data_IF_832761610776
#
_entry.id   IF_832761610776
#
_cell.length_a   1.000
_cell.length_b   1.000
_cell.length_c   1.000
_cell.angle_alpha   90.00
_cell.angle_beta   90.00
_cell.angle_gamma   90.00
#
_symmetry.space_group_name_H-M   'P 1'
#
loop_
_entity.id
_entity.type
_entity.pdbx_description
1 polymer ?
#
# COMPACT_ATOMS: atom_id res chain seq x y z
N UNK A 1 40.71 17.30 33.74
CA UNK A 1 40.56 15.86 33.05
C UNK A 1 38.88 15.67 33.26
N UNK A 2 38.28 16.54 33.11
CA UNK A 2 36.59 16.13 32.80
C UNK A 2 36.15 16.56 31.48
N UNK A 3 36.48 15.75 30.27
CA UNK A 3 35.88 16.50 29.40
C UNK A 3 35.28 15.31 27.76
N UNK A 4 34.97 14.19 28.57
CA UNK A 4 34.45 12.82 27.73
C UNK A 4 33.29 12.27 27.89
N UNK A 5 33.02 12.14 29.06
CA UNK A 5 31.53 11.47 29.60
C UNK A 5 30.42 12.10 29.07
N UNK A 6 30.20 13.01 28.86
CA UNK A 6 28.94 13.68 28.29
C UNK A 6 28.63 12.90 26.40
N UNK A 7 29.10 12.80 25.90
CA UNK A 7 29.00 12.52 24.55
C UNK A 7 29.22 10.78 24.48
N UNK A 8 29.61 10.62 24.85
CA UNK A 8 29.56 9.07 24.84
C UNK A 8 28.24 8.41 25.31
N UNK A 9 27.51 8.95 26.14
CA UNK A 9 26.93 8.29 27.09
C UNK A 9 25.32 9.02 26.25
N UNK A 10 25.46 10.40 25.60
CA UNK A 10 24.70 11.04 24.42
C UNK A 10 24.67 10.07 23.48
N UNK A 11 25.59 9.59 22.83
CA UNK A 11 25.77 8.82 21.83
C UNK A 11 25.20 7.51 22.02
N UNK A 12 25.48 6.67 23.29
CA UNK A 12 25.00 5.40 23.90
C UNK A 12 23.47 5.41 23.57
N UNK A 13 22.81 6.49 24.33
CA UNK A 13 21.40 6.89 24.55
C UNK A 13 20.43 6.62 23.10
N UNK A 14 21.11 7.82 22.60
CA UNK A 14 20.69 7.56 20.73
C UNK A 14 20.65 6.18 20.16
N UNK A 15 21.69 5.64 20.47
CA UNK A 15 21.36 4.21 20.07
C UNK A 15 20.85 3.28 20.07
N UNK A 16 20.00 3.36 21.29
CA UNK A 16 19.90 2.34 22.53
C UNK A 16 17.70 2.91 21.68
N UNK A 17 17.93 4.18 21.86
CA UNK A 17 16.45 4.74 21.55
C UNK A 17 16.27 4.61 20.17
N UNK A 18 16.98 4.25 19.12
CA UNK A 18 16.91 4.33 17.48
C UNK A 18 17.27 2.51 17.51
N UNK A 19 17.86 1.89 17.92
CA UNK A 19 17.29 0.46 18.07
C UNK A 19 15.97 -0.03 18.90
N UNK A 20 15.23 0.41 19.72
CA UNK A 20 13.98 0.40 20.40
C UNK A 20 12.94 0.74 19.29
N UNK A 21 13.07 1.86 18.41
CA UNK A 21 12.15 2.02 17.55
C UNK A 21 12.18 1.46 16.49
N UNK A 22 13.69 1.31 15.54
CA UNK A 22 13.61 -0.04 15.08
C UNK A 22 12.91 -1.24 15.32
N UNK A 23 13.44 -1.36 16.11
CA UNK A 23 12.88 -3.17 16.39
C UNK A 23 11.17 -3.01 16.74
N UNK A 24 10.47 -1.82 17.07
CA UNK A 24 9.14 -1.63 17.24
C UNK A 24 8.42 -1.41 15.59
N UNK A 25 9.42 -0.75 15.01
CA UNK A 25 8.51 -0.54 13.46
C UNK A 25 8.54 -1.90 12.62
N UNK A 26 9.92 -2.45 12.73
CA UNK A 26 9.79 -3.83 12.42
C UNK A 26 9.59 -4.80 12.79
N UNK A 27 8.50 -4.69 14.24
CA UNK A 27 7.64 -6.10 14.77
C UNK A 27 6.01 -5.45 13.98
N UNK A 28 5.73 -3.92 14.00
CA UNK A 28 4.48 -3.76 13.13
C UNK A 28 4.32 -4.07 11.49
N UNK A 29 5.72 -3.61 11.05
CA UNK A 29 5.53 -4.33 10.00
C UNK A 29 5.31 -5.21 9.60
N UNK A 30 5.94 -6.41 10.15
CA UNK A 30 6.14 -7.71 9.87
C UNK A 30 4.29 -8.45 10.56
N UNK A 31 3.90 -7.87 11.04
CA UNK A 31 2.34 -8.08 11.52
C UNK A 31 1.57 -7.52 10.55
N UNK A 32 1.80 -6.87 9.63
CA UNK A 32 1.18 -6.22 8.61
C UNK A 32 0.61 -4.98 8.99
N UNK A 33 0.32 -4.50 10.68
CA UNK A 33 0.76 -2.90 11.00
C UNK A 33 1.58 -1.81 10.35
N UNK A 34 1.06 -1.86 9.42
CA UNK A 34 1.89 -0.71 8.02
C UNK A 34 1.42 0.60 8.23
N UNK A 35 0.88 1.58 8.94
CA UNK A 35 0.47 2.40 9.44
C UNK A 35 1.25 2.98 10.71
N UNK A 36 1.47 1.57 11.72
CA UNK A 36 2.18 1.46 13.04
C UNK A 36 3.56 1.98 12.46
N UNK A 37 3.89 0.92 11.52
CA UNK A 37 5.17 0.67 11.48
C UNK A 37 5.78 1.78 10.87
N UNK A 38 4.88 3.02 9.71
CA UNK A 38 5.42 3.84 9.18
C UNK A 38 5.32 5.07 10.17
N UNK A 39 4.39 5.18 11.41
CA UNK A 39 5.26 6.53 12.03
C UNK A 39 6.51 6.00 12.54
N UNK A 40 7.29 5.13 13.33
CA UNK A 40 8.21 4.76 13.63
C UNK A 40 9.34 4.75 12.49
N UNK A 41 8.97 4.07 11.39
CA UNK A 41 10.47 4.34 10.53
C UNK A 41 10.41 5.70 10.20
N UNK A 42 9.46 6.93 9.81
CA UNK A 42 9.30 8.05 9.62
C UNK A 42 10.27 8.90 10.54
N UNK A 43 10.61 8.61 12.37
CA UNK A 43 10.78 9.19 13.17
C UNK A 43 12.27 8.56 12.73
N UNK A 44 12.69 7.23 12.21
CA UNK A 44 14.09 6.91 11.97
C UNK A 44 14.73 7.40 10.88
N UNK A 45 13.75 7.98 9.48
CA UNK A 45 13.97 8.76 8.24
C UNK A 45 14.95 9.50 8.52
N UNK A 46 14.88 11.15 9.49
CA UNK A 46 16.11 11.91 9.50
C UNK A 46 17.47 11.54 9.95
N UNK A 47 17.40 10.47 10.91
CA UNK A 47 19.15 9.61 10.94
C UNK A 47 19.10 9.45 10.26
N UNK A 48 18.99 8.46 8.68
CA UNK A 48 19.77 8.16 7.84
C UNK A 48 18.23 8.38 6.28
N UNK A 49 18.65 9.32 6.23
CA UNK A 49 17.47 9.22 5.23
C UNK A 49 17.80 8.84 3.60
N UNK A 50 19.60 8.37 3.64
CA UNK A 50 19.94 7.59 2.47
C UNK A 50 19.81 6.04 2.14
N UNK A 51 19.31 5.42 3.79
CA UNK A 51 19.50 4.09 4.28
C UNK A 51 18.32 3.46 2.93
N UNK A 52 18.82 2.57 2.17
CA UNK A 52 18.13 2.54 1.19
C UNK A 52 17.05 1.18 1.42
N UNK A 53 17.16 0.45 2.72
CA UNK A 53 16.33 -0.62 3.50
C UNK A 53 15.01 0.14 4.15
N UNK A 54 15.50 1.45 4.63
CA UNK A 54 14.78 2.41 5.59
C UNK A 54 13.96 2.95 4.70
N UNK A 55 13.91 3.45 3.17
CA UNK A 55 13.29 4.31 2.72
C UNK A 55 12.47 2.82 1.86
N UNK A 56 12.71 1.69 1.27
CA UNK A 56 12.23 0.41 0.82
C UNK A 56 11.14 0.47 1.53
N UNK A 57 10.92 0.09 3.45
CA UNK A 57 10.09 -0.10 4.20
C UNK A 57 9.00 1.39 4.51
N UNK A 58 9.78 2.45 3.98
CA UNK A 58 8.24 3.43 4.30
C UNK A 58 7.53 3.37 3.04
N UNK A 59 8.45 2.98 1.80
CA UNK A 59 7.71 3.24 0.76
C UNK A 59 6.34 1.97 0.48
N UNK A 60 6.65 0.66 1.30
CA UNK A 60 6.12 -0.15 1.47
C UNK A 60 4.70 0.13 2.08
N UNK A 61 5.35 0.36 3.43
CA UNK A 61 4.37 1.17 4.45
C UNK A 61 3.41 1.86 3.56
N UNK A 62 3.75 3.16 3.21
CA UNK A 62 2.75 3.77 2.17
C UNK A 62 1.85 3.55 1.67
N UNK A 63 2.18 2.45 0.61
CA UNK A 63 1.40 2.10 -0.12
C UNK A 63 0.20 0.75 0.17
N UNK A 64 0.73 -0.04 1.57
CA UNK A 64 -0.49 -0.40 2.15
C UNK A 64 -1.38 -0.26 3.21
N UNK A 65 -0.56 1.99 3.46
CA UNK A 65 -2.04 2.83 4.42
C UNK A 65 -2.70 3.01 3.28
N UNK A 66 -4.11 3.24 3.42
CA UNK A 66 -5.14 4.02 2.96
C UNK A 66 -4.93 5.53 2.83
N UNK A 67 -5.67 5.89 1.92
CA UNK A 67 -5.56 7.15 2.01
C UNK A 67 -4.03 7.97 1.50
N UNK A 68 -2.72 7.21 1.51
CA UNK A 68 -1.47 7.83 1.53
C UNK A 68 -0.59 7.48 0.90
N UNK A 69 -1.25 5.91 -0.06
CA UNK A 69 -0.41 5.81 -1.25
C UNK A 69 0.39 6.31 -2.14
N UNK A 70 0.44 7.07 -2.58
CA UNK A 70 1.08 8.35 -3.54
C UNK A 70 2.06 8.77 -2.79
N UNK A 71 2.26 8.83 -1.88
CA UNK A 71 3.54 9.23 -0.78
C UNK A 71 4.87 8.21 -1.19
N UNK A 72 4.14 7.21 -1.44
CA UNK A 72 5.34 5.92 -1.79
C UNK A 72 6.88 6.35 -2.72
N UNK A 73 6.18 6.73 -3.80
CA UNK A 73 6.85 7.01 -4.94
C UNK A 73 8.32 7.40 -4.48
N UNK A 74 8.42 8.86 -3.96
CA UNK A 74 9.73 9.05 -4.04
C UNK A 74 10.49 8.27 -2.35
N UNK A 75 10.09 7.18 -2.13
CA UNK A 75 10.96 6.42 -1.28
C UNK A 75 11.55 5.23 -1.95
N UNK A 76 10.68 4.23 -2.55
CA UNK A 76 11.07 3.53 -3.30
C UNK A 76 11.93 3.96 -4.59
N UNK A 77 11.68 5.17 -4.80
CA UNK A 77 12.67 5.61 -6.06
C UNK A 77 13.95 5.84 -5.62
N UNK A 78 14.30 6.76 -4.34
CA UNK A 78 15.32 6.53 -3.40
C UNK A 78 15.91 4.86 -3.69
N UNK A 79 15.05 4.22 -2.66
CA UNK A 79 15.48 2.60 -2.65
C UNK A 79 16.09 2.10 -3.91
N UNK A 80 15.76 1.94 -5.09
CA UNK A 80 16.12 1.35 -6.52
C UNK A 80 17.29 1.63 -6.71
N UNK A 81 18.04 2.60 -6.46
CA UNK A 81 19.20 3.27 -6.51
C UNK A 81 20.21 2.26 -5.76
N UNK A 82 20.29 1.67 -5.13
CA UNK A 82 20.98 1.11 -4.08
C UNK A 82 21.12 -0.20 -4.75
N UNK A 83 22.26 -0.90 -5.10
CA UNK A 83 22.62 -1.98 -5.24
C UNK A 83 22.13 -3.24 -3.73
N UNK A 84 21.89 -2.95 -2.27
CA UNK A 84 21.82 -3.48 -1.10
C UNK A 84 20.11 -3.95 -1.02
N UNK A 85 19.08 -3.50 -2.41
CA UNK A 85 18.13 -3.68 -2.32
C UNK A 85 17.55 -4.37 -3.14
N UNK A 86 16.76 -5.36 -2.49
CA UNK A 86 16.50 -6.74 -3.46
C UNK A 86 15.63 -6.20 -4.59
N UNK A 87 15.43 -7.47 -5.69
CA UNK A 87 14.50 -7.14 -6.91
C UNK A 87 12.49 -6.61 -6.45
N UNK A 88 12.67 -6.98 -5.49
CA UNK A 88 11.00 -6.40 -5.25
C UNK A 88 11.11 -5.25 -5.13
N UNK A 89 11.83 -4.43 -5.08
CA UNK A 89 11.38 -2.62 -4.74
C UNK A 89 10.97 -2.18 -6.32
N UNK A 90 11.11 -3.23 -7.18
CA UNK A 90 10.91 -2.62 -8.99
C UNK A 90 9.38 -3.20 -9.02
N UNK A 91 9.02 -4.09 -8.43
CA UNK A 91 7.48 -4.78 -8.26
C UNK A 91 6.88 -3.39 -7.55
N UNK A 92 7.05 -3.04 -6.57
CA UNK A 92 6.48 -1.63 -5.53
C UNK A 92 6.44 -0.27 -6.51
N UNK A 93 7.42 0.09 -7.28
CA UNK A 93 7.39 0.80 -8.09
C UNK A 93 6.31 0.74 -9.49
N UNK A 94 6.29 -0.39 -9.49
CA UNK A 94 5.53 -0.67 -10.91
C UNK A 94 4.20 -0.79 -10.10
N UNK A 95 3.64 -0.69 -9.19
CA UNK A 95 2.24 -0.65 -8.43
C UNK A 95 2.23 0.64 -7.70
N UNK A 96 3.00 1.57 -7.57
CA UNK A 96 3.09 3.43 -7.26
C UNK A 96 3.10 3.92 -8.92
N UNK A 97 3.47 3.72 -9.87
CA UNK A 97 3.55 4.29 -10.95
C UNK A 97 2.56 3.83 -11.68
N UNK A 98 1.56 2.71 -11.32
CA UNK A 98 0.39 2.51 -12.09
C UNK A 98 -0.76 3.20 -10.97
N UNK A 99 -0.61 3.30 -9.86
CA UNK A 99 -1.55 3.90 -8.99
C UNK A 99 -1.09 5.36 -9.41
N UNK A 100 -0.18 5.97 -9.57
CA UNK A 100 -0.11 7.32 -10.20
C UNK A 100 -0.33 7.49 -11.61
N UNK A 101 -0.69 6.32 -12.62
CA UNK A 101 -1.01 7.09 -13.93
C UNK A 101 0.05 6.94 -14.68
N UNK A 102 1.40 6.72 -14.56
CA UNK A 102 2.44 6.49 -15.13
C UNK A 102 2.97 5.47 -15.61
N UNK A 103 1.84 4.89 -16.45
CA UNK A 103 1.84 3.60 -16.88
C UNK A 103 3.16 2.87 -17.65
N UNK A 104 3.71 3.69 -18.62
CA UNK A 104 5.10 3.85 -19.41
C UNK A 104 6.14 3.25 -18.09
N UNK A 105 6.16 4.06 -17.07
CA UNK A 105 6.56 3.61 -16.03
C UNK A 105 6.91 2.71 -15.31
N UNK A 106 5.51 2.30 -14.90
CA UNK A 106 4.97 1.07 -14.55
C UNK A 106 5.49 0.10 -15.39
N UNK A 107 4.96 -0.26 -16.75
CA UNK A 107 5.27 -1.10 -17.63
C UNK A 107 7.00 -1.47 -16.94
N UNK A 108 7.91 -0.74 -17.32
CA UNK A 108 9.30 -0.70 -17.19
C UNK A 108 9.53 -1.55 -15.86
N UNK A 109 9.01 -1.10 -14.75
CA UNK A 109 9.70 -1.52 -13.18
C UNK A 109 9.05 -3.04 -13.30
N UNK A 110 7.63 -3.47 -13.74
CA UNK A 110 7.39 -4.67 -14.11
C UNK A 110 8.72 -5.67 -14.69
N UNK A 111 8.79 -5.30 -15.80
CA UNK A 111 9.66 -5.51 -16.84
C UNK A 111 10.92 -5.82 -16.31
N UNK A 112 11.55 -4.47 -15.30
CA UNK A 112 12.65 -4.89 -14.45
C UNK A 112 12.63 -6.00 -13.44
N UNK A 113 11.42 -6.15 -12.67
CA UNK A 113 11.32 -7.27 -11.63
C UNK A 113 11.20 -8.33 -12.19
N UNK A 114 10.93 -8.66 -13.66
CA UNK A 114 10.84 -10.22 -14.24
C UNK A 114 11.94 -10.15 -14.75
N UNK A 115 13.23 -9.57 -14.95
CA UNK A 115 13.87 -10.02 -15.66
C UNK A 115 15.42 -10.14 -14.34
N UNK A 116 15.07 -9.49 -13.21
CA UNK A 116 16.44 -9.69 -12.30
C UNK A 116 15.31 -10.90 -11.31
N UNK A 117 14.11 -10.90 -10.90
CA UNK A 117 13.71 -12.46 -10.24
C UNK A 117 14.87 -13.56 -10.20
N UNK A 118 15.10 -14.25 -11.68
CA UNK A 118 16.31 -15.35 -11.96
C UNK A 118 17.24 -15.10 -11.28
N UNK A 119 18.09 -14.04 -11.05
CA UNK A 119 19.39 -14.08 -10.82
C UNK A 119 18.97 -13.63 -9.10
N UNK A 120 17.47 -13.66 -8.36
CA UNK A 120 17.80 -13.48 -6.78
C UNK A 120 17.11 -14.80 -6.00
N UNK A 121 15.71 -15.24 -6.95
CA UNK A 121 15.13 -16.62 -6.58
C UNK A 121 15.95 -17.80 -7.16
N UNK A 122 15.95 -18.92 -6.60
CA UNK A 122 16.75 -20.01 -6.79
C UNK A 122 14.70 -21.47 -7.12
N UNK A 123 14.41 -20.92 -6.70
CA UNK A 123 12.80 -21.94 -6.80
C UNK A 123 12.20 -21.81 -8.30
N UNK A 124 12.74 -22.58 -9.25
CA UNK A 124 11.67 -22.33 -10.55
C UNK A 124 10.36 -21.92 -10.73
N UNK A 125 9.39 -22.86 -9.65
CA UNK A 125 8.31 -22.28 -9.52
C UNK A 125 8.16 -20.66 -9.08
N UNK A 126 8.65 -20.54 -8.36
CA UNK A 126 8.66 -18.99 -7.50
C UNK A 126 8.67 -17.51 -8.83
N UNK A 127 9.71 -18.45 -9.65
CA UNK A 127 10.39 -17.22 -10.90
C UNK A 127 9.36 -17.39 -11.35
N UNK A 128 8.72 -18.35 -12.33
CA UNK A 128 8.11 -18.64 -13.47
C UNK A 128 6.61 -17.79 -12.73
N UNK A 129 5.89 -17.47 -11.27
CA UNK A 129 5.16 -17.38 -10.75
C UNK A 129 5.20 -15.80 -10.86
N UNK A 130 6.08 -15.42 -10.36
CA UNK A 130 6.67 -13.61 -10.45
C UNK A 130 6.84 -13.66 -11.96
N UNK A 131 7.60 -14.13 -12.55
CA UNK A 131 7.12 -13.28 -14.39
C UNK A 131 5.69 -13.37 -14.75
N UNK A 132 4.84 -14.93 -14.63
CA UNK A 132 3.47 -14.79 -14.57
C UNK A 132 2.61 -13.33 -14.36
N UNK A 133 3.18 -12.90 -13.10
CA UNK A 133 2.24 -11.86 -12.36
C UNK A 133 2.64 -10.70 -13.10
N UNK A 134 4.07 -10.79 -13.12
CA UNK A 134 4.60 -9.08 -13.66
C UNK A 134 4.00 -9.14 -15.40
N UNK A 135 3.33 -10.27 -16.22
CA UNK A 135 3.26 -9.76 -17.52
C UNK A 135 1.38 -9.36 -17.33
N UNK A 136 0.99 -10.01 -16.30
CA UNK A 136 -0.42 -9.87 -16.02
C UNK A 136 -0.68 -8.18 -15.57
N UNK A 137 0.34 -7.66 -15.12
CA UNK A 137 0.36 -6.42 -14.36
C UNK A 137 0.19 -5.34 -15.75
N UNK A 138 2.16 -5.39 -16.23
CA UNK A 138 2.13 -4.89 -17.65
C UNK A 138 0.88 -5.47 -18.26
N UNK A 139 0.06 -5.99 -18.66
CA UNK A 139 -1.16 -6.11 -19.45
C UNK A 139 -2.22 -4.80 -18.72
N UNK A 140 -2.44 -5.11 -17.85
CA UNK A 140 -3.33 -3.96 -16.69
C UNK A 140 -2.82 -2.86 -17.20
N UNK A 141 -1.73 -2.54 -17.49
CA UNK A 141 -1.28 -1.22 -17.51
C UNK A 141 -1.41 -0.66 -18.76
N UNK A 142 -1.31 -1.41 -19.78
CA UNK A 142 -1.35 -1.17 -21.39
C UNK A 142 -3.13 -0.84 -21.53
N UNK A 143 -3.69 -1.76 -20.74
CA UNK A 143 -4.87 -1.91 -20.87
C UNK A 143 -5.42 -0.56 -20.03
N UNK A 144 -5.05 0.07 -19.17
CA UNK A 144 -5.56 1.43 -18.35
C UNK A 144 -4.63 2.32 -19.15
N UNK A 145 -3.89 2.58 -19.46
CA UNK A 145 -3.59 3.42 -20.98
C UNK A 145 -4.22 3.59 -21.61
N UNK A 146 -4.24 2.47 -22.41
CA UNK A 146 -5.61 2.37 -23.96
C UNK A 146 -7.01 3.69 -23.16
N UNK A 147 -7.73 3.25 -21.70
CA UNK A 147 -8.81 3.15 -21.25
C UNK A 147 -8.62 5.10 -21.13
N UNK A 148 -7.30 5.28 -20.64
CA UNK A 148 -6.93 6.72 -19.93
C UNK A 148 -7.21 8.02 -20.95
N UNK A 149 -6.75 6.82 -22.50
CA UNK A 149 -6.59 8.22 -23.38
C UNK A 149 -7.47 8.07 -24.20
N UNK A 150 -8.90 7.53 -23.96
CA UNK A 150 -10.00 7.09 -24.84
C UNK A 150 -11.09 7.21 -23.77
N UNK A 151 -11.15 7.96 -22.66
CA UNK A 151 -12.16 8.27 -21.97
C UNK A 151 -13.85 7.66 -21.79
N UNK A 152 -14.94 7.23 -21.74
CA UNK A 152 -16.02 6.82 -21.80
C UNK A 152 -16.80 8.34 -21.43
N UNK A 153 -18.06 8.92 -21.81
CA UNK A 153 -18.12 9.93 -21.20
C UNK A 153 -19.73 9.33 -20.14
N UNK A 154 -18.99 9.14 -19.30
CA UNK A 154 -19.84 8.39 -17.93
C UNK A 154 -20.54 9.25 -16.94
N UNK A 155 -21.39 10.03 -16.61
CA UNK A 155 -21.76 9.96 -15.35
C UNK A 155 -22.33 9.22 -14.64
N UNK A 156 -21.35 9.55 -13.64
CA UNK A 156 -21.25 9.26 -12.33
C UNK A 156 -22.90 10.09 -11.28
N UNK A 157 -23.17 8.55 -10.56
CA UNK A 157 -24.99 9.53 -9.64
C UNK A 157 -24.81 8.84 -8.44
N UNK A 158 -24.74 9.66 -7.60
CA UNK A 158 -25.28 8.82 -6.48
C UNK A 158 -26.32 7.93 -6.39
N UNK A 159 -26.15 7.14 -6.01
CA UNK A 159 -27.56 6.17 -6.29
C UNK A 159 -28.54 6.22 -5.34
N UNK A 160 -28.48 7.40 -4.33
CA UNK A 160 -29.63 7.79 -3.55
C UNK A 160 -29.46 6.71 -1.95
N UNK A 161 -30.35 7.80 -1.30
CA UNK A 161 -29.97 7.92 0.17
C UNK A 161 -30.36 5.99 0.64
N UNK A 162 -31.30 5.65 -0.13
CA UNK A 162 -31.41 3.74 -0.07
C UNK A 162 -30.12 2.93 -0.14
N UNK A 163 -28.78 3.62 -0.50
CA UNK A 163 -28.02 2.80 -1.22
C UNK A 163 -27.13 2.91 -0.72
N UNK A 164 -26.52 4.80 -0.76
CA UNK A 164 -25.24 5.79 -0.37
C UNK A 164 -25.67 6.17 1.10
N UNK A 165 -25.66 6.15 1.66
CA UNK A 165 -25.61 7.41 3.48
C UNK A 165 -24.28 8.34 3.50
N UNK A 166 -24.58 9.04 4.62
CA UNK A 166 -23.57 9.96 5.14
C UNK A 166 -22.22 9.43 5.63
N UNK A 167 -22.37 7.65 5.99
CA UNK A 167 -21.11 7.03 6.82
C UNK A 167 -20.44 5.88 5.86
N UNK A 168 -20.02 4.76 6.40
CA UNK A 168 -18.99 4.30 5.53
C UNK A 168 -19.80 3.33 4.60
N UNK A 169 -20.11 2.92 3.57
CA UNK A 169 -21.07 2.24 2.48
C UNK A 169 -19.59 1.58 1.80
N UNK A 170 -19.06 0.60 1.76
CA UNK A 170 -18.68 -0.18 0.49
C UNK A 170 -18.80 -2.06 0.34
N UNK A 171 -18.10 -2.77 -0.18
CA UNK A 171 -17.70 -3.83 -1.54
C UNK A 171 -19.19 -3.77 -1.59
N UNK A 172 -19.41 -3.39 -2.59
CA UNK A 172 -20.39 -3.63 -3.67
C UNK A 172 -20.44 -5.22 -4.10
N UNK A 173 -21.62 -5.96 -4.19
CA UNK A 173 -21.39 -7.28 -5.26
C UNK A 173 -22.77 -7.10 -6.13
N UNK A 174 -22.33 -7.76 -7.42
CA UNK A 174 -23.64 -7.37 -8.33
C UNK A 174 -24.20 -8.83 -8.56
N UNK A 175 -24.83 -8.93 -8.83
CA UNK A 175 -25.12 -10.63 -9.22
C UNK A 175 -24.93 -11.03 -10.80
N UNK A 176 -24.64 -11.50 -11.24
CA UNK A 176 -24.53 -11.76 -12.53
C UNK A 176 -25.58 -11.54 -13.80
N UNK A 177 -26.68 -11.55 -13.14
CA UNK A 177 -27.80 -10.93 -14.49
C UNK A 177 -28.45 -9.40 -13.69
N UNK A 178 -27.43 -8.93 -12.82
CA UNK A 178 -27.66 -7.65 -12.43
C UNK A 178 -28.95 -6.96 -11.85
N UNK A 179 -29.79 -8.23 -11.10
CA UNK A 179 -30.96 -8.14 -10.91
C UNK A 179 -30.35 -7.95 -8.94
N UNK A 180 -29.51 -8.32 -8.50
CA UNK A 180 -29.15 -7.95 -6.67
C UNK A 180 -27.85 -7.33 -6.74
N UNK A 181 -28.06 -6.38 -6.05
CA UNK A 181 -26.73 -5.21 -5.48
C UNK A 181 -26.82 -5.65 -3.78
N UNK A 182 -25.87 -6.41 -3.21
CA UNK A 182 -25.73 -6.55 -1.79
C UNK A 182 -24.07 -5.62 -1.68
N UNK A 183 -24.12 -4.79 -0.75
CA UNK A 183 -23.01 -3.96 -0.22
C UNK A 183 -23.24 -3.83 1.61
N UNK A 184 -21.64 -3.74 1.87
CA UNK A 184 -21.50 -3.31 3.24
C UNK A 184 -22.15 -1.95 4.22
N UNK A 185 -22.57 -1.58 4.89
CA UNK A 185 -22.64 -0.36 5.24
C UNK A 185 -22.79 -0.36 7.20
N UNK A 186 -22.36 0.98 7.52
CA UNK A 186 -22.01 1.08 8.30
C UNK A 186 -23.68 2.30 8.88
N UNK A 187 -24.20 1.69 8.53
CA UNK A 187 -25.46 3.23 8.98
C UNK A 187 -26.35 2.98 10.00
N UNK A 188 -26.47 3.93 11.16
CA UNK A 188 -27.21 3.71 12.44
C UNK A 188 -28.74 3.26 12.49
N UNK A 189 -29.25 2.21 11.29
CA UNK A 189 -30.80 1.95 11.05
C UNK A 189 -30.10 0.38 10.76
N UNK A 190 -29.60 -0.46 10.97
CA UNK A 190 -29.42 -1.74 10.69
C UNK A 190 -29.87 -2.39 11.59
N UNK A 191 -29.16 -4.13 11.71
CA UNK A 191 -29.81 -4.63 12.70
C UNK A 191 -28.60 -4.62 13.88
N UNK A 192 -27.48 -4.20 14.24
CA UNK A 192 -26.75 -3.70 15.07
C UNK A 192 -26.41 -2.31 14.97
N UNK A 193 -27.10 -1.55 16.08
CA UNK A 193 -27.07 0.24 16.23
C UNK A 193 -26.06 0.00 17.68
N UNK A 194 -25.19 -0.83 17.75
CA UNK A 194 -23.93 -0.72 18.43
C UNK A 194 -22.47 -0.17 17.36
N UNK A 195 -22.22 0.61 18.56
CA UNK A 195 -20.62 1.43 18.24
C UNK A 195 -19.98 0.59 18.56
N UNK A 196 -18.82 -0.31 17.73
CA UNK A 196 -17.27 -0.39 18.31
C UNK A 196 -16.50 0.49 18.69
N UNK A 197 -15.41 0.02 19.09
CA UNK A 197 -14.34 0.82 19.89
C UNK A 197 -13.92 2.08 18.93
N UNK A 198 -13.87 2.33 18.15
CA UNK A 198 -13.63 3.26 17.26
C UNK A 198 -14.91 4.29 17.40
N UNK A 199 -15.87 4.21 17.91
CA UNK A 199 -16.95 4.92 17.72
C UNK A 199 -18.08 5.25 16.41
N UNK A 200 -18.02 3.63 15.20
CA UNK A 200 -18.51 3.85 14.38
C UNK A 200 -19.42 2.90 14.25
N UNK A 201 -20.42 2.49 14.07
CA UNK A 201 -21.38 1.61 14.15
C UNK A 201 -21.17 0.25 13.00
N UNK A 202 -21.50 -0.66 14.17
CA UNK A 202 -20.39 -2.33 13.32
C UNK A 202 -21.28 -2.05 11.80
N UNK A 203 -20.85 -3.30 11.25
CA UNK A 203 -20.95 -3.64 9.73
C UNK A 203 -22.04 -4.51 9.48
N UNK A 204 -23.06 -3.85 8.57
CA UNK A 204 -24.33 -4.95 8.20
C UNK A 204 -24.11 -5.28 6.95
N UNK A 205 -24.67 -5.89 6.07
CA UNK A 205 -24.86 -6.58 4.73
C UNK A 205 -26.38 -5.86 4.55
N UNK A 206 -26.60 -5.11 3.44
CA UNK A 206 -27.56 -4.80 2.89
C UNK A 206 -27.98 -5.30 1.39
N UNK A 207 -29.04 -5.63 0.91
CA UNK A 207 -29.67 -6.09 -0.23
C UNK A 207 -30.22 -4.93 -1.23
N UNK A 208 -30.44 -4.97 -2.16
CA UNK A 208 -31.17 -4.25 -3.18
C UNK A 208 -31.91 -4.96 -4.30
N UNK A 209 -32.84 -4.77 -4.69
CA UNK A 209 -33.25 -5.36 -5.49
C UNK A 209 -33.57 -4.97 -6.92
N UNK A 210 -33.21 -5.08 -8.49
CA UNK A 210 -34.28 -4.41 -9.48
C UNK A 210 -35.43 -4.74 -9.26
N UNK A 211 -36.43 -3.75 -9.68
CA UNK A 211 -37.81 -4.03 -9.75
C UNK A 211 -38.24 -3.84 -11.18
#
# INVERSE_FOLDING_TARGET
>A
MLGSLHNDLFSQTQSKETEALLSKANFNFSNGYYYKALDFFLELYPLDSLNAHLNNRIGICYLYTPYQKHEAQPYLERASQSEEINYEVHYFLGDIYHLNYQFDKAIRSYEKFAELVSGYEKNPNIIQDSKNDAKRRIQICENAKAMYNSPTSDTIINMGERINSSLDDYGPLISTDEELLMFTSRRGSGVSDKKGGEGKYNEDIYESKKK
#
